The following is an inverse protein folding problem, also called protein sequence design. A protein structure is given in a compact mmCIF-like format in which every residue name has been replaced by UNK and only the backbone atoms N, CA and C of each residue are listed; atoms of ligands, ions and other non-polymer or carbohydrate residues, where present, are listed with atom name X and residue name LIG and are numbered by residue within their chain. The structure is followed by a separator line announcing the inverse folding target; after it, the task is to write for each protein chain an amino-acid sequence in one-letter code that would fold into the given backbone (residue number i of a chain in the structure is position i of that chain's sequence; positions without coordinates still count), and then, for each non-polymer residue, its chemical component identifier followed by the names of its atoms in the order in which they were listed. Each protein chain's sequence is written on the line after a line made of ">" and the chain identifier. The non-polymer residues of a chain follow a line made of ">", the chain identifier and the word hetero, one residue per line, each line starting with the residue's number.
data_IF_904208720542
#
_entry.id   IF_904208720542
#
_cell.length_a   1.000
_cell.length_b   1.000
_cell.length_c   1.000
_cell.angle_alpha   90.00
_cell.angle_beta   90.00
_cell.angle_gamma   90.00
#
_symmetry.space_group_name_H-M   'P 1'
#
loop_
_entity.id
_entity.type
_entity.pdbx_description
1 polymer ?
#
# COMPACT_ATOMS: atom_id res chain seq x y z
N UNK A 1 13.37 0.51 5.43
CA UNK A 1 13.09 1.50 4.36
C UNK A 1 12.82 2.60 5.29
N UNK A 2 11.79 2.93 6.26
CA UNK A 2 11.48 4.14 6.69
C UNK A 2 12.78 4.99 7.35
N UNK A 3 13.87 4.64 7.95
CA UNK A 3 15.12 5.26 8.15
C UNK A 3 15.31 5.59 7.09
N UNK A 4 16.17 4.53 5.84
CA UNK A 4 16.25 5.17 4.97
C UNK A 4 15.99 6.16 4.02
N UNK A 5 14.81 6.04 3.41
CA UNK A 5 14.20 7.71 2.97
C UNK A 5 14.29 8.44 4.26
N UNK A 6 13.95 8.79 5.36
CA UNK A 6 14.58 10.01 6.01
C UNK A 6 16.05 10.36 5.99
N UNK A 7 16.82 8.90 6.09
CA UNK A 7 18.60 9.87 6.03
C UNK A 7 19.04 10.43 4.56
N UNK A 8 18.30 9.33 3.39
CA UNK A 8 18.76 9.99 2.21
C UNK A 8 17.55 10.10 1.17
N UNK A 9 16.48 10.31 0.94
CA UNK A 9 15.23 10.95 0.52
C UNK A 9 15.29 10.66 -1.52
N UNK A 10 16.60 11.29 -1.53
CA UNK A 10 17.32 11.39 -3.13
C UNK A 10 17.48 10.14 -3.44
N UNK A 11 17.98 8.94 -2.72
CA UNK A 11 18.01 7.87 -3.44
C UNK A 11 16.53 7.03 -3.09
N UNK A 12 15.72 7.82 -2.78
CA UNK A 12 14.38 7.01 -2.74
C UNK A 12 13.16 7.72 -3.66
N UNK A 13 12.86 8.18 -4.56
CA UNK A 13 12.35 9.47 -5.56
C UNK A 13 10.75 8.55 -5.66
N UNK A 14 10.45 7.07 -5.50
CA UNK A 14 9.45 6.58 -5.52
C UNK A 14 8.57 6.58 -4.02
N UNK A 15 9.47 7.25 -3.01
CA UNK A 15 8.83 6.76 -1.45
C UNK A 15 8.75 8.80 -0.97
N UNK A 16 7.71 8.54 -0.32
CA UNK A 16 7.87 10.05 0.53
C UNK A 16 7.06 9.15 2.01
N UNK A 17 7.29 10.27 3.16
CA UNK A 17 7.18 9.79 4.09
C UNK A 17 6.03 11.40 4.51
N UNK A 18 5.26 11.29 4.95
CA UNK A 18 4.03 12.17 5.36
C UNK A 18 2.80 11.74 6.12
N UNK A 19 2.50 12.65 6.90
CA UNK A 19 1.48 12.31 8.27
C UNK A 19 1.85 11.02 9.20
N UNK A 20 2.95 11.15 9.46
CA UNK A 20 3.53 9.52 10.23
C UNK A 20 3.53 8.53 9.38
N UNK A 21 3.01 8.95 8.04
CA UNK A 21 3.39 7.30 7.00
C UNK A 21 4.04 6.94 5.90
N UNK A 22 4.32 6.32 5.69
CA UNK A 22 5.38 6.14 4.54
C UNK A 22 4.68 5.52 3.16
N UNK A 23 4.60 6.24 2.27
CA UNK A 23 4.12 6.01 0.73
C UNK A 23 5.16 5.50 -0.59
N UNK A 24 4.22 5.02 -1.37
CA UNK A 24 5.48 4.10 -2.71
C UNK A 24 4.79 4.85 -3.22
N UNK A 25 5.24 5.34 -4.26
CA UNK A 25 4.55 5.66 -5.71
C UNK A 25 4.38 4.31 -6.78
N UNK A 26 3.65 4.29 -6.77
CA UNK A 26 3.03 2.91 -7.69
C UNK A 26 2.36 3.37 -9.42
N UNK A 27 3.10 3.38 -10.45
CA UNK A 27 2.65 3.44 -11.53
C UNK A 27 1.24 2.78 -11.76
N UNK A 28 0.38 2.74 -12.04
CA UNK A 28 -0.68 2.32 -12.79
C UNK A 28 -0.86 1.19 -14.09
N UNK A 29 -0.37 0.32 -13.65
CA UNK A 29 -0.72 -0.55 -14.79
C UNK A 29 -1.73 -0.42 -16.19
N UNK A 30 -2.79 -0.16 -15.09
CA UNK A 30 -4.16 0.10 -15.40
C UNK A 30 -5.07 1.18 -15.76
N UNK A 31 -5.85 1.76 -16.58
CA UNK A 31 -6.52 2.71 -16.45
C UNK A 31 -8.10 2.66 -15.20
N UNK A 32 -7.71 1.81 -14.02
CA UNK A 32 -8.33 2.06 -12.57
C UNK A 32 -8.28 3.48 -12.31
N UNK A 33 -9.44 3.80 -12.50
CA UNK A 33 -9.55 5.29 -11.78
C UNK A 33 -9.85 5.34 -10.50
N UNK A 34 -10.10 4.15 -10.22
CA UNK A 34 -10.07 4.07 -8.34
C UNK A 34 -8.57 3.85 -7.58
N UNK A 35 -7.65 3.32 -8.66
CA UNK A 35 -6.52 2.92 -7.97
C UNK A 35 -5.30 4.31 -7.88
N UNK A 36 -5.43 4.65 -6.33
CA UNK A 36 -4.33 5.60 -5.91
C UNK A 36 -2.86 5.66 -6.32
N UNK A 37 -2.14 6.60 -6.85
CA UNK A 37 -0.81 6.29 -7.56
C UNK A 37 0.19 6.01 -6.07
N UNK A 38 0.09 6.76 -4.67
CA UNK A 38 0.78 7.03 -3.66
C UNK A 38 -0.01 5.98 -2.84
N UNK A 39 0.89 5.33 -2.53
CA UNK A 39 0.43 3.78 -1.68
C UNK A 39 0.89 3.44 -0.80
N UNK A 40 0.03 3.38 0.60
CA UNK A 40 0.49 3.10 2.03
C UNK A 40 1.25 1.83 2.19
N UNK A 41 2.69 2.29 2.84
CA UNK A 41 3.57 0.60 3.35
C UNK A 41 3.27 0.29 4.34
N UNK A 42 2.79 -1.06 4.13
CA UNK A 42 2.05 -1.56 5.26
C UNK A 42 3.37 -2.39 5.86
N UNK A 43 3.59 -2.59 6.85
CA UNK A 43 4.51 -3.47 7.84
C UNK A 43 3.90 -4.85 7.94
N UNK A 44 4.57 -5.92 7.71
CA UNK A 44 4.32 -7.50 7.74
C UNK A 44 3.09 -7.47 9.29
N UNK A 45 3.09 -7.02 10.14
CA UNK A 45 2.16 -6.73 11.55
C UNK A 45 0.81 -6.31 11.17
N UNK A 46 0.90 -5.15 10.03
CA UNK A 46 -0.42 -4.83 10.27
C UNK A 46 -1.31 -5.35 8.68
N UNK A 47 -0.78 -6.29 8.08
CA UNK A 47 -1.03 -6.83 6.83
C UNK A 47 -2.78 -7.32 7.16
N UNK A 48 -3.15 -8.41 8.54
CA UNK A 48 -3.99 -8.17 9.09
C UNK A 48 -5.13 -7.11 9.02
N UNK A 49 -4.88 -6.19 9.69
CA UNK A 49 -6.18 -5.04 9.77
C UNK A 49 -5.78 -4.38 7.92
N UNK A 50 -5.16 -4.52 7.58
CA UNK A 50 -5.66 -4.08 5.67
C UNK A 50 -6.71 -5.34 5.28
N UNK A 51 -6.54 -6.04 5.43
CA UNK A 51 -7.17 -7.74 4.92
C UNK A 51 -8.62 -7.34 5.69
N UNK A 52 -8.68 -7.44 6.87
CA UNK A 52 -9.78 -6.70 7.72
C UNK A 52 -10.61 -5.87 6.40
N UNK A 53 -10.34 -4.86 6.82
CA UNK A 53 -10.50 -3.64 5.99
C UNK A 53 -11.61 -3.24 4.78
N UNK A 54 -10.52 -4.27 4.18
CA UNK A 54 -10.58 -4.80 2.77
C UNK A 54 -12.19 -5.82 2.22
N UNK A 55 -11.82 -6.70 3.04
CA UNK A 55 -13.04 -7.37 3.51
C UNK A 55 -14.05 -7.26 3.92
N UNK A 56 -14.14 -6.50 4.93
CA UNK A 56 -15.27 -6.14 5.63
C UNK A 56 -16.20 -4.96 5.30
N UNK A 57 -15.66 -4.49 3.87
CA UNK A 57 -16.44 -2.59 3.52
C UNK A 57 -18.04 -3.31 2.99
N UNK A 58 -18.68 -2.81 3.33
CA UNK A 58 -20.32 -2.75 2.68
C UNK A 58 -20.46 -3.24 1.43
N UNK A 59 -19.77 -2.77 0.42
CA UNK A 59 -19.67 -2.76 -0.74
C UNK A 59 -18.90 -3.94 -1.14
N UNK A 60 -18.41 -5.04 -0.01
CA UNK A 60 -17.49 -6.06 -0.96
C UNK A 60 -18.37 -7.07 -1.19
N UNK A 61 -19.45 -7.40 -0.74
CA UNK A 61 -20.15 -8.48 -1.24
C UNK A 61 -19.87 -9.46 -0.96
N UNK A 62 -19.07 -9.98 -0.11
CA UNK A 62 -18.43 -11.36 0.05
C UNK A 62 -17.93 -11.87 -1.12
N UNK A 63 -17.48 -10.96 -1.79
CA UNK A 63 -17.43 -11.53 -3.67
C UNK A 63 -15.63 -11.96 -3.32
N UNK A 64 -15.43 -12.68 -2.35
CA UNK A 64 -14.03 -13.50 -2.90
C UNK A 64 -12.62 -13.01 -2.16
N UNK A 65 -11.31 -13.76 -2.60
CA UNK A 65 -10.29 -13.14 -2.23
C UNK A 65 -9.66 -12.13 -3.15
N UNK A 66 -10.14 -12.60 -4.81
CA UNK A 66 -9.79 -11.49 -5.58
C UNK A 66 -10.39 -9.76 -5.29
N UNK A 67 -11.42 -10.32 -4.84
CA UNK A 67 -12.20 -9.01 -4.79
C UNK A 67 -10.86 -7.84 -3.76
N UNK A 68 -10.74 -8.73 -2.41
CA UNK A 68 -10.23 -7.96 -1.58
C UNK A 68 -8.99 -7.99 -1.61
N UNK A 69 -8.03 -8.85 -2.45
CA UNK A 69 -6.72 -8.31 -3.17
C UNK A 69 -6.82 -7.20 -3.80
N UNK A 70 -7.28 -7.03 -5.02
CA UNK A 70 -7.39 -5.98 -5.74
C UNK A 70 -7.31 -4.41 -4.87
N UNK A 71 -8.79 -4.85 -3.97
CA UNK A 71 -8.69 -3.57 -3.25
C UNK A 71 -7.85 -3.10 -2.40
N UNK A 72 -6.92 -3.94 -1.39
CA UNK A 72 -5.71 -3.98 -0.95
C UNK A 72 -4.36 -3.13 -1.98
N UNK A 73 -4.05 -3.60 -3.23
CA UNK A 73 -3.54 -3.34 -4.23
C UNK A 73 -3.79 -1.62 -4.87
N UNK A 74 -5.40 -1.30 -4.97
CA UNK A 74 -5.52 0.12 -4.77
C UNK A 74 -5.10 1.05 -4.14
N UNK A 75 -4.82 0.58 -2.74
CA UNK A 75 -4.33 1.61 -1.89
C UNK A 75 -3.61 1.54 -0.82
N UNK A 76 -2.79 0.19 -0.67
CA UNK A 76 -1.27 -0.53 0.17
C UNK A 76 -0.48 -1.15 -0.47
N UNK A 77 0.56 -0.67 -0.74
CA UNK A 77 1.89 -1.66 -0.46
C UNK A 77 2.43 -2.68 0.03
N UNK A 78 2.60 -3.85 -0.36
CA UNK A 78 3.51 -4.34 0.71
C UNK A 78 4.78 -4.13 1.22
N UNK A 79 4.74 -3.62 2.29
CA UNK A 79 6.33 -3.67 2.43
C UNK A 79 6.54 -4.82 2.86
N UNK A 80 7.57 -5.36 2.46
CA UNK A 80 8.25 -6.42 2.67
C UNK A 80 9.72 -6.67 3.00
N UNK A 81 9.67 -7.35 4.46
CA UNK A 81 11.25 -6.79 5.28
C UNK A 81 12.94 -6.84 4.63
N UNK A 82 12.70 -7.32 2.83
CA UNK A 82 13.66 -7.69 2.44
C UNK A 82 14.35 -6.07 1.32
N UNK A 83 14.76 -5.38 2.22
CA UNK A 83 15.80 -4.54 1.23
C UNK A 83 16.79 -4.17 2.68
N UNK A 84 17.33 -4.65 2.68
CA UNK A 84 18.72 -4.46 4.03
C UNK A 84 19.87 -5.11 2.91
#
# INVERSE_FOLDING_TARGET
>A
MLKLVQEKPEDFPDYVYENEQLYRHIGSRTDDEESVPWKLCVAKEHRPRVLLECHDQPTAGHLGIRKTTTRGAQRYYNQDASAM
#
